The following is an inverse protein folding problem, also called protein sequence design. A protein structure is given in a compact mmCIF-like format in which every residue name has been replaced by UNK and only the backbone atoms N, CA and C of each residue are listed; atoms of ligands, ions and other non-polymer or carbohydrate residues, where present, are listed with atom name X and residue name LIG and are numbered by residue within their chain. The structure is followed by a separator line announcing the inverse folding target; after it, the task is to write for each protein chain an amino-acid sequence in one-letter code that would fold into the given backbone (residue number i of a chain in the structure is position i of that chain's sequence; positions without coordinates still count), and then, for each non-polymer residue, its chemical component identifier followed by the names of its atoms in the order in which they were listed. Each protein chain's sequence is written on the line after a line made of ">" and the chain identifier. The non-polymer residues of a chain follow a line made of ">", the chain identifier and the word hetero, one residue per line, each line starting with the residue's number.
data_IF_984901882554
#
_entry.id   IF_984901882554
#
_cell.length_a   1.000
_cell.length_b   1.000
_cell.length_c   1.000
_cell.angle_alpha   90.00
_cell.angle_beta   90.00
_cell.angle_gamma   90.00
#
_symmetry.space_group_name_H-M   'P 1'
#
loop_
_entity.id
_entity.type
_entity.pdbx_description
1 polymer ?
#
# COMPACT_ATOMS: atom_id res chain seq x y z
N UNK A 1 2.36 25.40 37.10
CA UNK A 1 3.33 24.79 35.84
C UNK A 1 2.09 23.39 35.53
N UNK A 2 1.38 23.60 34.81
CA UNK A 2 1.16 23.17 33.81
C UNK A 2 1.20 21.81 33.33
N UNK A 3 1.01 20.33 33.72
CA UNK A 3 2.19 19.38 33.20
C UNK A 3 0.55 18.70 31.92
N UNK A 4 1.67 18.42 30.50
CA UNK A 4 1.04 17.81 29.40
C UNK A 4 1.41 16.73 29.24
N UNK A 5 0.21 15.58 29.25
CA UNK A 5 -0.13 14.39 29.78
C UNK A 5 0.35 13.94 27.91
N UNK A 6 0.30 14.48 26.73
CA UNK A 6 1.35 14.17 25.35
C UNK A 6 2.50 13.27 25.64
N UNK A 7 2.83 12.13 24.91
CA UNK A 7 3.80 11.02 25.12
C UNK A 7 4.53 12.14 23.99
N UNK A 8 5.90 11.86 24.09
CA UNK A 8 6.84 12.67 22.70
C UNK A 8 6.35 12.08 21.36
N UNK A 9 7.96 12.82 20.84
CA UNK A 9 7.41 12.61 19.52
C UNK A 9 7.33 11.18 18.97
N UNK A 10 6.35 10.36 17.88
CA UNK A 10 6.57 9.16 17.19
C UNK A 10 7.08 9.10 16.40
N UNK A 11 7.88 8.35 16.28
CA UNK A 11 9.24 8.34 14.89
C UNK A 11 8.76 7.14 14.14
N UNK A 12 7.89 7.38 13.08
CA UNK A 12 7.83 7.05 11.78
C UNK A 12 8.94 6.51 10.61
N UNK A 13 9.16 5.36 10.71
CA UNK A 13 9.85 4.59 9.30
C UNK A 13 9.59 5.09 8.25
N UNK A 14 10.40 4.99 6.69
CA UNK A 14 9.70 5.54 5.43
C UNK A 14 8.72 3.81 5.05
N UNK A 15 7.68 4.35 4.34
CA UNK A 15 7.13 3.88 3.69
C UNK A 15 7.81 2.39 3.02
N UNK A 16 7.40 1.29 3.22
CA UNK A 16 7.64 0.00 2.77
C UNK A 16 7.95 0.78 1.04
N UNK A 17 8.74 0.18 0.02
CA UNK A 17 8.52 -0.05 -1.49
C UNK A 17 7.12 -0.75 -1.89
N UNK A 18 7.00 0.09 -2.74
CA UNK A 18 5.58 -0.42 -3.90
C UNK A 18 5.39 -1.80 -3.94
N UNK A 19 4.48 -2.68 -3.73
CA UNK A 19 4.26 -4.16 -3.87
C UNK A 19 4.32 -4.55 -5.22
N UNK A 20 5.63 -5.36 -5.66
CA UNK A 20 5.59 -6.29 -7.37
C UNK A 20 4.46 -7.29 -7.43
N UNK A 21 3.95 -7.28 -8.61
CA UNK A 21 2.86 -8.51 -8.60
C UNK A 21 3.70 -9.79 -8.98
N UNK A 22 2.97 -10.89 -7.78
CA UNK A 22 3.82 -12.00 -8.24
C UNK A 22 3.38 -13.07 -9.72
N UNK A 23 4.59 -13.45 -10.61
CA UNK A 23 4.27 -13.97 -11.83
C UNK A 23 3.73 -15.06 -11.76
N UNK A 24 2.71 -15.25 -12.81
CA UNK A 24 1.49 -15.76 -12.95
C UNK A 24 0.25 -15.88 -12.03
N UNK A 25 0.58 -14.46 -11.33
CA UNK A 25 -0.74 -14.77 -10.36
C UNK A 25 -1.98 -13.36 -10.79
N UNK A 26 -2.80 -14.31 -11.57
CA UNK A 26 -4.32 -12.94 -12.08
C UNK A 26 -5.05 -12.25 -11.16
N UNK A 27 -4.63 -12.41 -9.82
CA UNK A 27 -5.17 -11.49 -8.93
C UNK A 27 -4.10 -10.67 -8.72
N UNK A 28 -2.90 -10.43 -8.86
CA UNK A 28 -1.81 -9.52 -8.46
C UNK A 28 -1.71 -8.59 -9.95
N UNK A 29 -1.71 -9.34 -11.05
CA UNK A 29 -1.63 -8.63 -12.36
C UNK A 29 -3.17 -7.52 -12.03
N UNK A 30 -4.20 -8.25 -11.90
CA UNK A 30 -5.35 -7.17 -11.92
C UNK A 30 -5.26 -6.11 -10.96
N UNK A 31 -4.44 -6.36 -10.11
CA UNK A 31 -4.36 -5.12 -9.01
C UNK A 31 -3.73 -4.26 -10.03
N UNK A 32 -2.35 -4.62 -10.25
CA UNK A 32 -0.83 -3.41 -10.98
C UNK A 32 -1.63 -3.39 -12.33
N UNK A 33 -2.73 -3.31 -12.97
CA UNK A 33 -3.28 -2.89 -14.11
C UNK A 33 -3.80 -2.00 -13.33
N UNK A 34 -4.55 -1.77 -12.68
CA UNK A 34 -6.21 -0.76 -12.00
C UNK A 34 -4.81 0.16 -11.27
N UNK A 35 -3.74 -0.14 -10.73
CA UNK A 35 -2.74 0.63 -9.79
C UNK A 35 -2.57 1.68 -11.41
N UNK A 36 -1.73 0.97 -12.37
CA UNK A 36 -0.97 1.71 -13.40
C UNK A 36 -2.12 2.72 -14.15
N UNK A 37 -3.34 2.10 -14.27
CA UNK A 37 -4.62 2.91 -14.42
C UNK A 37 -4.98 4.37 -13.92
N UNK A 38 -4.68 4.05 -11.63
CA UNK A 38 -4.94 4.85 -11.34
C UNK A 38 -3.95 6.52 -11.25
N UNK A 39 -2.75 5.97 -11.17
CA UNK A 39 -1.48 6.50 -11.49
C UNK A 39 -1.71 7.47 -12.80
N UNK A 40 -1.76 6.88 -13.97
CA UNK A 40 -2.14 7.90 -14.79
C UNK A 40 -3.29 8.81 -15.00
N UNK A 41 -3.79 8.65 -13.84
CA UNK A 41 -5.22 9.46 -13.91
C UNK A 41 -4.74 10.55 -12.54
N UNK A 42 -3.58 10.21 -11.65
CA UNK A 42 -3.22 11.25 -11.09
C UNK A 42 -3.72 11.00 -9.21
N UNK A 43 -5.00 9.53 -9.68
CA UNK A 43 -5.54 9.33 -8.57
C UNK A 43 -4.52 8.45 -7.52
N UNK A 44 -3.91 9.38 -6.66
CA UNK A 44 -3.16 8.56 -5.82
C UNK A 44 -3.15 7.76 -4.19
N UNK A 45 -4.69 8.13 -4.10
CA UNK A 45 -5.40 7.59 -3.03
C UNK A 45 -5.41 6.28 -3.35
N UNK A 46 -6.15 5.80 -4.59
CA UNK A 46 -6.42 4.91 -5.09
C UNK A 46 -4.83 4.08 -5.18
N UNK A 47 -4.40 4.29 -5.68
CA UNK A 47 -2.91 3.56 -5.94
C UNK A 47 -2.00 3.29 -4.82
N UNK A 48 -2.21 4.26 -3.17
CA UNK A 48 -1.83 3.45 -2.11
C UNK A 48 -3.10 2.48 -1.71
N UNK A 49 -4.59 2.25 -1.92
CA UNK A 49 -5.55 1.46 -1.46
C UNK A 49 -5.02 0.06 -2.75
N UNK A 50 -5.00 -0.13 -3.96
CA UNK A 50 -4.14 -0.72 -4.42
C UNK A 50 -2.93 -1.54 -3.79
N UNK A 51 -2.09 -0.90 -2.81
CA UNK A 51 -0.41 -1.65 -3.18
C UNK A 51 -0.94 -1.75 -1.46
N UNK A 52 -1.79 -1.75 -0.58
CA UNK A 52 -2.51 -2.56 0.21
C UNK A 52 -2.90 -3.59 0.08
N UNK A 53 -4.08 -3.70 -0.98
CA UNK A 53 -5.04 -4.88 -1.37
C UNK A 53 -3.72 -6.02 -1.69
N UNK A 54 -2.76 -5.37 -2.34
CA UNK A 54 -1.73 -6.36 -3.46
C UNK A 54 -1.17 -7.21 -1.99
N UNK A 55 -0.81 -6.44 -1.19
CA UNK A 55 0.19 -6.72 0.12
C UNK A 55 -0.40 -7.98 0.90
N UNK A 56 -2.64 -7.51 1.10
CA UNK A 56 -3.31 -8.55 1.60
C UNK A 56 -3.54 -9.77 0.63
N UNK A 57 -3.50 -9.53 -0.57
CA UNK A 57 -3.67 -10.57 -1.78
C UNK A 57 -2.32 -11.93 -1.45
N UNK A 58 -0.94 -10.90 -1.28
CA UNK A 58 -0.16 -11.71 -1.22
C UNK A 58 0.31 -12.96 0.08
N UNK A 59 -0.32 -12.13 0.74
CA UNK A 59 -0.34 -12.56 2.54
C UNK A 59 -1.18 -13.81 2.33
N UNK A 60 -2.18 -14.02 1.70
CA UNK A 60 -3.71 -14.25 2.19
C UNK A 60 -3.53 -15.65 0.81
N UNK A 61 -2.56 -15.76 -0.01
CA UNK A 61 -2.24 -16.63 -1.03
C UNK A 61 -2.33 -16.23 -2.55
N UNK A 62 -1.33 -16.14 -3.06
CA UNK A 62 -1.21 -16.25 -4.62
C UNK A 62 -1.40 -17.24 -4.89
N UNK A 63 -3.06 -17.23 -6.31
CA UNK A 63 -2.70 -18.80 -6.42
C UNK A 63 -2.70 -18.10 -8.03
#
# INVERSE_FOLDING_TARGET
>A
MTKTTMSGPMHLGLPNAEPVPMEGCGGCAALAERRRAARRGGDLSTVSDLNVRMRAHQGSGCA
#
